data_IF_902272733972
#
_entry.id   IF_902272733972
#
_cell.length_a   1.000
_cell.length_b   1.000
_cell.length_c   1.000
_cell.angle_alpha   90.00
_cell.angle_beta   90.00
_cell.angle_gamma   90.00
#
_symmetry.space_group_name_H-M   'P 1'
#
loop_
_entity.id
_entity.type
_entity.pdbx_description
1 polymer ?
#
# COMPACT_ATOMS: atom_id res chain seq x y z
N UNK A 1 -5.95 -10.33 43.51
CA UNK A 1 -5.64 -9.06 42.26
C UNK A 1 -6.49 -9.01 42.36
N UNK A 2 -5.79 -7.30 41.77
CA UNK A 2 -6.68 -6.43 41.47
C UNK A 2 -7.28 -6.67 39.68
N UNK A 3 -8.62 -6.74 39.26
CA UNK A 3 -8.48 -6.67 37.52
C UNK A 3 -7.82 -5.40 36.74
N UNK A 4 -7.98 -5.93 36.05
CA UNK A 4 -7.28 -4.95 34.54
C UNK A 4 -8.18 -3.44 34.93
N UNK A 5 -9.83 -3.97 34.75
CA UNK A 5 -10.64 -2.91 35.02
C UNK A 5 -10.47 -2.04 35.96
N UNK A 6 -10.36 -2.73 37.30
CA UNK A 6 -9.95 -1.37 38.86
C UNK A 6 -8.64 -0.82 38.59
N UNK A 7 -7.85 -1.40 37.98
CA UNK A 7 -6.05 -0.62 37.63
C UNK A 7 -6.45 0.14 37.00
N UNK A 8 -7.34 0.18 35.99
CA UNK A 8 -7.27 1.35 34.95
C UNK A 8 -8.28 2.72 34.87
N UNK A 9 -8.94 1.89 36.10
CA UNK A 9 -10.15 3.25 37.21
C UNK A 9 -9.12 4.07 38.27
N UNK A 10 -8.41 3.12 38.54
CA UNK A 10 -7.48 3.53 39.85
C UNK A 10 -6.46 4.60 39.18
N UNK A 11 -5.70 4.58 37.99
CA UNK A 11 -4.96 4.86 37.01
C UNK A 11 -5.49 6.31 36.87
N UNK A 12 -7.13 6.37 36.04
CA UNK A 12 -7.67 7.54 35.57
C UNK A 12 -7.62 8.34 37.05
N UNK A 13 -8.41 7.86 37.90
CA UNK A 13 -8.49 8.62 39.10
C UNK A 13 -6.66 9.80 39.62
N UNK A 14 -5.90 8.51 39.58
CA UNK A 14 -4.71 9.04 40.25
C UNK A 14 -3.92 10.55 38.83
N UNK A 15 -4.45 10.19 37.36
CA UNK A 15 -3.64 10.95 37.16
C UNK A 15 -4.57 12.11 36.57
N UNK A 16 -5.81 12.22 37.05
CA UNK A 16 -6.93 13.05 36.62
C UNK A 16 -7.64 13.45 35.79
N UNK A 17 -8.20 11.80 34.72
CA UNK A 17 -8.70 11.94 33.75
C UNK A 17 -9.73 10.95 34.05
N UNK A 18 -10.72 10.97 32.57
CA UNK A 18 -12.32 10.66 32.43
C UNK A 18 -11.27 8.90 31.94
N UNK A 19 -12.01 8.12 32.70
CA UNK A 19 -11.73 6.49 32.07
C UNK A 19 -12.12 6.02 30.50
N UNK A 20 -12.11 5.84 29.75
CA UNK A 20 -12.62 5.42 28.47
C UNK A 20 -13.42 3.92 28.82
N UNK A 21 -14.59 4.19 28.76
CA UNK A 21 -15.76 3.00 28.54
C UNK A 21 -15.21 1.91 27.61
N UNK A 22 -15.10 2.63 26.79
CA UNK A 22 -15.01 1.47 25.71
C UNK A 22 -13.72 0.49 25.81
N UNK A 23 -12.58 1.47 26.87
CA UNK A 23 -11.72 0.13 26.76
C UNK A 23 -11.80 -1.05 27.80
N UNK A 24 -12.60 -0.72 28.95
CA UNK A 24 -13.59 -1.33 30.03
C UNK A 24 -13.84 -2.40 29.19
N UNK A 25 -14.81 -1.39 28.50
CA UNK A 25 -16.07 -2.87 27.88
C UNK A 25 -14.90 -4.09 27.11
N UNK A 26 -14.01 -4.15 26.70
CA UNK A 26 -13.25 -5.04 25.44
C UNK A 26 -11.99 -5.48 26.01
N UNK A 27 -11.62 -5.63 27.38
CA UNK A 27 -10.69 -6.20 28.01
C UNK A 27 -10.45 -7.42 27.55
N UNK A 28 -11.39 -8.10 27.27
CA UNK A 28 -10.99 -9.61 26.87
C UNK A 28 -10.31 -9.57 25.13
N UNK A 29 -10.73 -8.14 24.55
CA UNK A 29 -10.26 -8.37 22.90
C UNK A 29 -8.71 -8.74 22.96
N UNK A 30 -8.37 -9.28 22.08
CA UNK A 30 -6.62 -9.10 21.65
C UNK A 30 -6.89 -7.91 20.87
N UNK A 31 -7.81 -7.45 20.55
CA UNK A 31 -7.78 -6.11 19.56
C UNK A 31 -8.47 -5.23 20.07
N UNK A 32 -7.62 -3.93 20.55
CA UNK A 32 -7.96 -2.73 21.54
C UNK A 32 -8.07 -1.35 20.49
N UNK A 33 -8.60 -1.48 19.62
CA UNK A 33 -8.84 0.49 19.06
C UNK A 33 -9.60 1.37 19.75
N UNK A 34 -8.70 2.37 20.36
CA UNK A 34 -9.36 4.01 21.20
C UNK A 34 -8.94 4.94 20.07
N UNK A 35 -9.02 4.61 18.71
CA UNK A 35 -8.70 6.02 17.62
C UNK A 35 -9.84 6.93 18.02
N UNK A 36 -9.62 8.07 18.04
CA UNK A 36 -10.49 9.13 18.53
C UNK A 36 -10.73 9.58 19.79
N UNK A 37 -10.40 8.77 20.94
CA UNK A 37 -10.59 9.26 22.29
C UNK A 37 -10.18 10.31 23.26
N UNK A 38 -9.41 11.10 22.37
CA UNK A 38 -8.63 12.48 23.04
C UNK A 38 -7.87 11.99 24.22
N UNK A 39 -7.58 11.07 24.35
CA UNK A 39 -6.82 10.13 25.69
C UNK A 39 -5.53 11.11 25.97
N UNK A 40 -5.21 12.11 25.28
CA UNK A 40 -4.15 13.43 25.82
C UNK A 40 -2.63 12.24 26.42
N UNK A 41 -2.14 13.22 26.60
CA UNK A 41 -0.88 11.90 27.51
C UNK A 41 -0.80 11.91 28.81
N UNK A 42 -1.77 12.15 29.52
CA UNK A 42 -2.31 11.57 30.91
C UNK A 42 -3.45 10.13 30.79
N UNK A 43 -4.24 10.56 29.50
CA UNK A 43 -5.00 9.29 29.33
C UNK A 43 -4.21 8.12 28.90
N UNK A 44 -3.34 8.82 28.15
CA UNK A 44 -2.24 7.78 27.62
C UNK A 44 -1.32 7.16 28.80
N UNK A 45 -0.94 7.83 29.89
CA UNK A 45 -0.26 7.28 31.00
C UNK A 45 -1.47 6.27 31.59
N UNK A 46 -2.64 6.56 32.03
CA UNK A 46 -3.46 5.81 32.41
C UNK A 46 -3.41 4.58 31.92
N UNK A 47 -3.95 4.04 30.37
CA UNK A 47 -3.50 3.18 29.88
C UNK A 47 -2.62 2.46 30.15
N UNK A 48 -1.22 2.76 29.81
CA UNK A 48 -0.03 2.26 29.47
C UNK A 48 0.10 1.39 31.06
N UNK A 49 -0.73 2.15 32.17
CA UNK A 49 -0.11 1.40 33.76
C UNK A 49 -1.17 -0.13 33.53
N UNK A 50 -2.30 0.41 32.92
CA UNK A 50 -3.16 -0.77 32.81
C UNK A 50 -2.84 -2.29 31.80
N UNK A 51 -2.36 -1.70 30.75
CA UNK A 51 -2.05 -2.77 29.45
C UNK A 51 -0.41 -3.65 29.62
N UNK A 52 0.00 -3.53 30.97
CA UNK A 52 1.25 -4.11 31.46
C UNK A 52 1.16 -5.57 31.72
N UNK A 53 -0.56 -6.34 31.43
CA UNK A 53 -0.39 -7.94 32.04
C UNK A 53 -1.53 -7.70 30.89
N UNK A 54 -1.96 -7.87 29.89
CA UNK A 54 -2.99 -8.08 28.88
C UNK A 54 -2.32 -8.83 27.35
N UNK A 55 -3.58 -10.11 27.53
CA UNK A 55 -3.31 -10.43 26.01
C UNK A 55 -3.83 -9.65 25.06
N UNK A 56 -3.12 -8.46 24.87
CA UNK A 56 -3.63 -7.92 23.68
C UNK A 56 -2.42 -7.93 22.38
N UNK A 57 -3.02 -8.09 21.37
CA UNK A 57 -1.88 -8.56 20.59
C UNK A 57 -1.71 -7.15 19.25
N UNK A 58 -3.12 -6.31 18.92
CA UNK A 58 -3.50 -4.91 18.24
C UNK A 58 -3.79 -4.03 18.89
N UNK A 59 -3.27 -2.86 19.04
CA UNK A 59 -2.88 -1.79 20.36
C UNK A 59 -3.69 -0.68 18.87
N UNK A 60 -4.77 0.04 18.81
CA UNK A 60 -4.74 1.33 17.79
C UNK A 60 -5.05 2.20 18.93
N UNK A 61 -4.46 3.75 18.54
CA UNK A 61 -4.02 5.14 19.44
C UNK A 61 -4.01 5.99 18.47
N UNK A 62 -4.48 5.79 17.19
CA UNK A 62 -4.52 6.93 16.01
C UNK A 62 -5.12 8.33 17.22
N UNK A 63 -4.88 9.21 16.52
CA UNK A 63 -5.65 10.66 16.70
C UNK A 63 -6.49 10.69 18.18
N UNK A 64 -5.23 10.88 18.88
CA UNK A 64 -5.64 10.63 20.28
C UNK A 64 -4.84 11.80 21.05
N UNK A 65 -4.16 12.94 20.62
CA UNK A 65 -2.91 14.03 20.55
C UNK A 65 -2.47 13.41 22.19
N UNK A 66 -2.04 12.68 21.68
CA UNK A 66 -0.64 11.80 23.31
C UNK A 66 0.03 12.64 23.07
N UNK A 67 0.63 13.35 22.22
CA UNK A 67 2.03 14.07 22.24
C UNK A 67 3.69 12.91 22.86
N UNK A 68 4.33 13.79 22.85
CA UNK A 68 5.43 12.96 22.96
C UNK A 68 5.36 12.48 24.65
N UNK A 69 5.46 13.08 25.59
CA UNK A 69 4.80 12.67 26.85
C UNK A 69 4.34 11.35 27.05
N UNK A 70 2.98 11.26 26.26
CA UNK A 70 2.10 10.54 25.96
C UNK A 70 2.87 9.08 25.67
N UNK A 71 3.30 9.14 24.58
CA UNK A 71 4.72 8.32 23.55
C UNK A 71 5.59 7.33 24.76
N UNK A 72 6.15 8.88 25.69
CA UNK A 72 7.43 8.16 26.63
C UNK A 72 6.27 7.03 27.69
N UNK A 73 4.99 7.07 28.04
CA UNK A 73 4.75 5.75 28.72
C UNK A 73 4.48 4.90 28.48
N UNK A 74 4.01 5.20 26.85
CA UNK A 74 3.63 3.82 25.92
C UNK A 74 5.19 3.07 26.10
N UNK A 75 6.11 3.47 25.65
CA UNK A 75 7.23 2.87 25.22
C UNK A 75 8.08 2.07 26.73
N UNK A 76 7.73 3.19 27.91
CA UNK A 76 7.90 1.93 28.76
C UNK A 76 7.27 0.77 29.38
N UNK A 77 5.94 0.89 29.02
CA UNK A 77 4.94 -0.23 28.71
C UNK A 77 5.47 -1.11 27.89
N UNK A 78 5.61 -0.75 27.09
CA UNK A 78 6.07 -2.04 25.62
C UNK A 78 7.48 -2.55 25.59
N UNK A 79 8.52 -1.97 26.62
CA UNK A 79 9.82 -2.55 26.94
C UNK A 79 9.05 -3.55 28.19
N UNK A 80 8.43 -3.74 28.88
CA UNK A 80 7.95 -5.19 29.81
C UNK A 80 6.27 -5.96 28.94
N UNK A 81 5.72 -5.16 27.63
CA UNK A 81 5.25 -5.81 27.49
C UNK A 81 5.63 -6.61 26.13
N UNK A 82 5.19 -8.23 25.69
CA UNK A 82 5.85 -8.84 24.76
C UNK A 82 4.44 -9.60 24.30
N UNK A 83 3.35 -9.00 24.04
CA UNK A 83 2.04 -9.67 23.07
C UNK A 83 1.81 -8.71 22.24
N UNK A 84 1.82 -7.48 22.16
CA UNK A 84 1.43 -6.40 21.14
C UNK A 84 2.49 -6.85 20.43
N UNK A 85 1.74 -7.14 19.06
CA UNK A 85 2.27 -7.30 17.67
C UNK A 85 2.29 -6.26 16.42
N UNK A 86 1.22 -5.77 16.81
CA UNK A 86 0.55 -4.61 16.11
C UNK A 86 0.01 -3.02 16.85
N UNK A 87 0.68 -1.59 16.21
CA UNK A 87 0.33 -0.44 17.48
C UNK A 87 0.75 0.74 16.18
N UNK A 88 -0.65 0.93 16.30
CA UNK A 88 -0.87 1.99 15.54
C UNK A 88 -0.77 3.27 16.57
N UNK A 89 0.26 4.71 16.55
CA UNK A 89 0.48 5.63 16.96
C UNK A 89 -0.06 7.04 16.16
N UNK A 90 -0.19 7.15 15.02
CA UNK A 90 -0.69 7.87 14.10
C UNK A 90 -1.66 9.13 14.96
N UNK A 91 -1.80 10.54 14.26
CA UNK A 91 -1.98 11.53 14.46
C UNK A 91 -1.71 12.09 15.72
N UNK A 92 -0.91 11.77 16.51
CA UNK A 92 -0.86 12.05 17.54
C UNK A 92 0.20 13.25 18.09
N UNK A 93 0.81 13.84 17.21
CA UNK A 93 1.81 15.31 17.19
C UNK A 93 2.64 14.52 18.02
N UNK A 94 3.44 13.28 18.06
CA UNK A 94 4.68 12.52 18.92
C UNK A 94 5.77 13.78 18.32
N UNK A 95 5.86 14.29 17.33
CA UNK A 95 7.33 15.54 16.91
C UNK A 95 8.66 14.69 16.90
N UNK A 96 9.89 15.38 17.60
CA UNK A 96 10.94 15.09 17.23
C UNK A 96 10.94 13.99 18.38
N UNK A 97 10.66 14.84 19.62
CA UNK A 97 10.81 14.20 20.94
C UNK A 97 10.11 12.82 20.95
N UNK A 98 8.78 12.66 20.50
CA UNK A 98 8.24 11.55 20.57
C UNK A 98 8.98 10.31 19.14
N UNK A 99 9.39 10.89 18.15
CA UNK A 99 10.54 10.19 17.52
C UNK A 99 11.59 9.13 17.94
N UNK A 100 12.32 9.66 19.04
CA UNK A 100 13.28 9.24 19.64
C UNK A 100 12.75 8.44 20.85
N UNK A 101 11.66 9.07 21.34
CA UNK A 101 10.86 7.75 22.59
C UNK A 101 10.45 6.34 21.65
N UNK A 102 10.16 6.63 20.40
CA UNK A 102 9.93 5.35 19.55
C UNK A 102 10.85 4.23 18.90
N UNK A 103 12.14 5.52 18.20
CA UNK A 103 13.28 4.57 17.82
C UNK A 103 13.69 4.26 18.75
N UNK A 104 14.16 4.61 20.37
CA UNK A 104 14.67 3.68 21.58
C UNK A 104 13.97 2.55 21.64
N UNK A 105 12.56 2.21 21.51
CA UNK A 105 11.89 1.64 22.02
C UNK A 105 11.65 0.20 20.60
N UNK A 106 12.10 0.92 19.67
CA UNK A 106 11.90 -0.22 18.53
C UNK A 106 13.85 -0.90 18.91
N UNK A 107 14.31 -0.31 19.28
CA UNK A 107 15.76 -1.27 19.82
C UNK A 107 15.36 -2.20 20.78
N UNK A 108 14.47 -1.77 21.19
CA UNK A 108 14.87 -2.93 23.02
C UNK A 108 13.39 -3.98 22.43
N UNK A 109 11.91 -3.65 21.82
CA UNK A 109 10.99 -4.59 21.57
C UNK A 109 11.33 -5.26 20.72
N UNK A 110 10.76 -6.84 20.71
CA UNK A 110 11.12 -7.81 20.52
C UNK A 110 9.68 -8.32 19.94
N UNK A 111 8.41 -8.19 20.09
CA UNK A 111 7.35 -8.56 19.85
C UNK A 111 6.49 -7.59 18.55
N UNK A 112 6.78 -6.19 18.19
CA UNK A 112 6.49 -6.24 17.56
C UNK A 112 6.54 -6.35 15.99
N UNK A 113 5.86 -6.45 14.57
CA UNK A 113 5.86 -6.66 13.64
C UNK A 113 5.56 -5.42 12.60
N UNK A 114 4.16 -4.96 13.00
CA UNK A 114 3.59 -3.42 12.61
C UNK A 114 3.75 -2.46 13.24
N UNK A 115 4.21 -0.94 12.96
CA UNK A 115 3.88 0.04 13.59
C UNK A 115 3.70 0.88 12.87
N UNK A 116 2.61 1.88 12.86
CA UNK A 116 2.16 2.75 12.64
C UNK A 116 2.28 4.33 12.95
N UNK A 117 2.96 4.96 12.31
CA UNK A 117 3.07 6.19 12.79
C UNK A 117 2.81 7.37 12.18
N UNK A 118 2.32 7.57 11.04
CA UNK A 118 1.44 8.69 10.18
C UNK A 118 1.11 9.99 10.73
N UNK A 119 1.58 11.25 10.77
CA UNK A 119 0.60 11.96 10.75
C UNK A 119 1.34 12.52 12.16
N UNK A 120 2.38 12.27 12.42
CA UNK A 120 3.16 12.43 13.41
C UNK A 120 3.94 14.11 13.57
N UNK A 121 4.01 14.49 12.36
CA UNK A 121 4.97 15.97 12.19
C UNK A 121 6.77 15.58 12.60
N UNK A 122 6.94 14.46 12.12
CA UNK A 122 8.63 14.15 12.02
C UNK A 122 9.15 14.86 10.96
N UNK A 123 10.05 15.52 11.45
CA UNK A 123 11.03 16.36 10.05
C UNK A 123 11.96 15.60 9.96
N UNK A 124 13.16 16.10 8.96
CA UNK A 124 14.40 15.54 8.34
C UNK A 124 15.02 14.99 9.29
N UNK A 125 15.94 15.50 10.54
CA UNK A 125 16.03 14.87 11.23
C UNK A 125 15.99 13.93 12.22
N UNK A 126 14.44 13.81 12.19
CA UNK A 126 13.47 12.79 13.03
C UNK A 126 14.02 11.30 11.93
N UNK A 127 14.34 11.20 10.74
CA UNK A 127 14.41 10.11 9.98
C UNK A 127 15.86 9.40 10.39
N UNK A 128 16.61 9.81 11.13
CA UNK A 128 18.09 9.37 11.98
C UNK A 128 17.70 8.12 12.42
N UNK A 129 16.58 8.98 13.27
CA UNK A 129 16.43 7.73 14.51
C UNK A 129 15.91 6.31 14.40
N UNK A 130 15.08 6.78 13.02
CA UNK A 130 13.89 5.72 12.51
C UNK A 130 15.79 4.86 11.35
N UNK A 131 15.89 5.34 10.88
CA UNK A 131 17.47 4.79 10.33
C UNK A 131 18.08 3.63 11.48
N UNK A 132 18.82 4.44 12.15
CA UNK A 132 19.58 3.99 13.41
C UNK A 132 18.76 2.38 13.93
N UNK A 133 17.81 2.87 14.34
CA UNK A 133 16.95 1.79 15.04
C UNK A 133 16.54 0.69 14.31
N UNK A 134 15.74 0.68 13.07
CA UNK A 134 16.03 0.01 11.76
C UNK A 134 16.90 -1.51 11.40
N UNK A 135 18.30 -0.23 11.51
CA UNK A 135 19.16 -1.00 10.68
C UNK A 135 19.85 -2.35 11.69
N UNK A 136 19.11 -2.38 12.80
CA UNK A 136 19.52 -3.60 13.72
C UNK A 136 18.42 -4.51 14.37
N UNK A 137 17.05 -3.63 14.43
CA UNK A 137 15.74 -4.12 14.23
C UNK A 137 15.36 -5.34 12.81
N UNK A 138 15.28 -6.39 12.44
CA UNK A 138 14.85 -7.21 11.55
C UNK A 138 13.44 -7.70 11.97
N UNK A 139 12.82 -7.05 12.68
CA UNK A 139 11.29 -8.23 13.30
C UNK A 139 10.20 -7.07 12.84
N UNK A 140 10.48 -5.89 12.36
CA UNK A 140 9.50 -5.02 12.21
C UNK A 140 9.18 -5.17 10.78
N UNK A 141 7.69 -5.85 10.13
CA UNK A 141 7.39 -6.12 8.88
C UNK A 141 6.62 -5.30 8.07
N UNK A 142 6.35 -4.40 8.61
CA UNK A 142 5.40 -3.28 8.32
C UNK A 142 6.05 -2.02 9.12
N UNK A 143 6.31 -1.02 8.25
CA UNK A 143 6.05 0.68 8.89
C UNK A 143 5.85 1.63 7.62
N UNK A 144 4.59 2.32 8.68
CA UNK A 144 4.15 3.56 8.35
C UNK A 144 4.18 5.10 8.86
N UNK A 145 5.11 5.52 7.65
CA UNK A 145 5.73 6.42 8.03
C UNK A 145 5.14 8.16 7.27
N UNK A 146 3.79 7.77 6.94
CA UNK A 146 3.75 8.33 6.26
C UNK A 146 2.59 9.60 6.55
N UNK A 147 2.43 10.94 5.32
CA UNK A 147 2.14 12.29 6.32
C UNK A 147 2.83 13.07 6.92
N UNK A 148 4.26 13.18 7.22
CA UNK A 148 4.95 13.51 7.60
C UNK A 148 5.83 14.62 7.09
N UNK A 149 6.91 15.09 7.54
CA UNK A 149 7.80 16.30 6.70
C UNK A 149 9.08 16.05 6.54
N UNK A 150 9.43 14.43 6.48
CA UNK A 150 11.13 14.45 6.21
C UNK A 150 11.72 14.67 5.19
N UNK A 151 11.23 15.80 4.35
CA UNK A 151 11.35 15.82 2.66
C UNK A 151 12.74 15.35 2.37
N UNK A 152 13.74 16.29 1.65
CA UNK A 152 14.54 15.86 1.21
C UNK A 152 16.08 15.52 1.56
N UNK A 153 16.59 15.61 3.23
CA UNK A 153 17.17 15.28 3.89
C UNK A 153 16.83 14.26 4.30
N UNK A 154 15.91 14.19 4.71
CA UNK A 154 15.44 12.38 5.53
C UNK A 154 15.08 11.97 4.58
N UNK A 155 14.78 11.88 3.43
CA UNK A 155 14.83 10.93 2.53
C UNK A 155 16.50 10.49 2.08
N UNK A 156 17.45 11.08 2.59
CA UNK A 156 18.81 10.37 2.37
C UNK A 156 18.81 9.81 4.00
N UNK A 157 18.65 9.94 4.64
CA UNK A 157 18.56 8.51 5.89
C UNK A 157 17.17 7.70 5.74
N UNK A 158 16.19 8.22 5.37
CA UNK A 158 15.00 7.01 4.78
C UNK A 158 15.93 5.88 3.88
N UNK A 159 16.49 6.76 3.16
CA UNK A 159 17.52 5.39 2.26
C UNK A 159 18.45 4.43 2.80
N UNK A 160 19.20 5.08 3.83
CA UNK A 160 20.02 4.42 4.65
C UNK A 160 19.01 3.36 5.37
N UNK A 161 17.93 3.94 5.84
CA UNK A 161 17.00 2.70 6.29
C UNK A 161 16.62 1.43 5.49
N UNK A 162 16.41 1.35 4.41
CA UNK A 162 16.27 0.35 3.49
C UNK A 162 17.38 -0.54 3.45
N UNK A 163 18.50 -0.50 4.43
CA UNK A 163 19.60 -1.27 4.36
C UNK A 163 19.15 -2.42 5.46
N UNK A 164 17.67 -2.03 5.87
CA UNK A 164 17.26 -3.22 6.82
C UNK A 164 16.64 -4.29 6.01
N UNK A 165 16.76 -5.76 6.85
CA UNK A 165 17.14 -7.36 6.34
C UNK A 165 15.37 -7.84 6.45
N UNK A 166 14.18 -6.48 7.43
CA UNK A 166 13.38 -7.18 8.35
C UNK A 166 12.10 -6.92 7.25
N UNK A 167 11.96 -5.37 6.49
CA UNK A 167 10.82 -4.95 6.47
C UNK A 167 10.23 -4.95 4.96
N UNK A 168 9.12 -5.18 4.88
CA UNK A 168 8.41 -6.12 3.69
C UNK A 168 7.14 -5.17 3.47
N UNK A 169 6.85 -4.09 3.99
CA UNK A 169 5.85 -3.08 3.71
C UNK A 169 6.27 -1.66 4.29
N UNK A 170 6.45 -0.71 3.36
CA UNK A 170 6.56 0.44 3.95
C UNK A 170 5.74 1.45 2.96
N UNK A 171 4.84 2.56 3.68
CA UNK A 171 4.78 3.55 3.74
C UNK A 171 5.28 4.56 3.97
N UNK A 172 5.70 5.51 3.03
CA UNK A 172 6.24 7.01 3.07
C UNK A 172 5.43 7.87 2.02
N UNK A 173 4.02 7.55 1.69
CA UNK A 173 3.38 8.79 1.26
C UNK A 173 3.19 9.75 1.72
N UNK A 174 3.21 11.25 1.23
CA UNK A 174 2.83 12.35 1.49
C UNK A 174 3.66 12.85 2.58
N UNK A 175 5.40 12.54 2.14
CA UNK A 175 6.74 13.43 2.95
C UNK A 175 7.13 14.32 2.22
N UNK A 176 7.20 14.87 1.16
CA UNK A 176 8.00 15.61 0.30
C UNK A 176 9.40 15.37 -0.17
N UNK A 177 9.66 14.06 -0.17
CA UNK A 177 11.24 13.83 -0.23
C UNK A 177 12.27 14.59 -1.48
N UNK A 178 11.52 14.70 -2.68
CA UNK A 178 12.14 15.36 -3.76
C UNK A 178 13.60 15.25 -3.90
N UNK A 179 13.58 15.94 -5.13
CA UNK A 179 15.03 16.00 -5.50
C UNK A 179 16.28 14.99 -5.20
N UNK A 180 16.92 14.99 -4.21
CA UNK A 180 18.26 14.53 -3.51
C UNK A 180 17.96 13.05 -3.05
N UNK A 181 16.67 13.99 -2.02
CA UNK A 181 16.08 12.91 -1.04
C UNK A 181 15.30 11.39 -1.69
N UNK A 182 14.66 11.76 -2.81
CA UNK A 182 14.09 10.92 -3.41
C UNK A 182 15.59 9.95 -4.09
N UNK A 183 16.44 10.87 -4.91
CA UNK A 183 17.63 9.78 -5.68
C UNK A 183 18.27 9.18 -4.36
N UNK A 184 18.50 9.57 -3.21
CA UNK A 184 18.90 8.79 -2.22
C UNK A 184 18.07 7.57 -1.82
N UNK A 185 16.76 7.51 -1.79
CA UNK A 185 16.02 6.65 -1.63
C UNK A 185 16.05 5.21 -1.90
N UNK A 186 15.73 5.86 -3.46
CA UNK A 186 16.35 4.65 -4.66
C UNK A 186 17.60 4.42 -4.54
N UNK A 187 18.93 4.92 -4.13
CA UNK A 187 20.10 4.40 -4.01
C UNK A 187 19.73 3.03 -3.28
N UNK A 188 18.76 3.38 -2.00
CA UNK A 188 18.88 2.36 -1.05
C UNK A 188 18.18 0.92 -1.04
N UNK A 189 16.79 1.44 -2.02
CA UNK A 189 16.14 0.21 -3.02
C UNK A 189 16.39 -0.51 -3.76
N UNK A 190 17.56 0.12 -4.50
CA UNK A 190 18.50 -0.45 -5.63
C UNK A 190 19.09 -1.65 -4.75
N UNK A 191 19.83 -2.00 -3.40
CA UNK A 191 20.60 -2.99 -2.91
C UNK A 191 19.13 -3.55 -2.24
N UNK A 192 18.34 -2.89 -1.71
CA UNK A 192 17.28 -3.84 -0.30
C UNK A 192 17.24 -5.08 -1.41
N UNK A 193 16.61 -6.35 -0.64
CA UNK A 193 16.58 -7.49 -0.79
C UNK A 193 15.16 -8.26 0.37
N UNK A 194 14.22 -6.85 0.84
CA UNK A 194 13.17 -7.48 1.48
C UNK A 194 11.67 -6.82 1.13
N UNK A 195 11.64 -5.44 0.73
CA UNK A 195 10.72 -4.86 1.02
C UNK A 195 10.15 -5.43 -0.49
N UNK A 196 8.92 -5.66 -0.12
CA UNK A 196 7.47 -5.99 -1.11
C UNK A 196 6.59 -4.71 -1.83
N UNK A 197 6.41 -3.88 -0.67
CA UNK A 197 5.30 -2.97 -1.18
C UNK A 197 5.78 -1.58 -0.97
N UNK A 198 5.68 -0.69 -1.50
CA UNK A 198 6.26 0.26 -1.49
C UNK A 198 5.12 1.63 -1.81
N UNK A 199 4.89 2.47 -1.13
CA UNK A 199 3.58 3.55 -0.90
C UNK A 199 4.53 4.87 -0.62
N UNK A 200 5.06 5.79 -1.92
CA UNK A 200 5.86 6.87 -2.06
C UNK A 200 4.96 7.87 -2.77
N UNK A 201 3.74 8.20 -2.71
CA UNK A 201 2.89 8.73 -3.66
C UNK A 201 3.10 10.22 -2.80
N UNK A 202 2.92 10.99 -3.49
CA UNK A 202 2.67 12.77 -3.24
C UNK A 202 4.04 13.16 -2.28
N UNK A 203 5.43 12.66 -2.96
CA UNK A 203 6.50 13.09 -2.42
C UNK A 203 7.38 13.76 -3.78
N UNK A 204 6.68 14.02 -4.27
CA UNK A 204 7.53 14.81 -5.71
C UNK A 204 8.49 14.70 -6.19
N UNK A 205 8.55 13.51 -6.72
CA UNK A 205 9.74 12.94 -7.52
C UNK A 205 10.32 13.70 -8.63
N UNK A 206 9.29 14.12 -9.18
CA UNK A 206 9.52 14.31 -10.74
C UNK A 206 10.49 13.37 -11.38
N UNK A 207 10.81 13.81 -12.42
CA UNK A 207 11.77 13.62 -13.58
C UNK A 207 12.61 12.92 -12.98
N UNK A 208 14.04 13.35 -12.18
CA UNK A 208 15.17 12.80 -11.46
C UNK A 208 14.82 11.66 -10.57
N UNK A 209 14.08 11.91 -9.88
CA UNK A 209 13.58 10.99 -8.75
C UNK A 209 12.89 9.57 -9.66
N UNK A 210 12.01 9.58 -10.89
CA UNK A 210 12.04 8.60 -12.05
C UNK A 210 13.31 7.71 -12.57
N UNK A 211 13.85 8.72 -12.55
CA UNK A 211 15.42 7.94 -13.31
C UNK A 211 16.05 7.21 -12.06
N UNK A 212 16.28 7.62 -10.80
CA UNK A 212 16.60 7.42 -10.01
C UNK A 212 15.80 5.79 -9.91
N UNK A 213 14.73 6.05 -9.41
CA UNK A 213 13.98 4.43 -9.87
C UNK A 213 13.56 3.56 -10.68
N UNK A 214 13.80 4.49 -11.65
CA UNK A 214 14.66 3.42 -13.00
C UNK A 214 15.45 2.33 -12.60
N UNK A 215 16.71 3.22 -11.96
CA UNK A 215 18.35 2.81 -12.23
C UNK A 215 17.70 1.36 -10.93
N UNK A 216 16.77 1.47 -9.69
CA UNK A 216 16.58 1.09 -8.67
C UNK A 216 15.75 -0.26 -8.93
N UNK A 217 15.03 -0.51 -9.43
CA UNK A 217 14.20 -1.34 -10.41
C UNK A 217 14.56 -2.18 -11.38
N UNK A 218 15.64 -1.51 -11.96
CA UNK A 218 16.69 -2.85 -12.60
C UNK A 218 17.30 -3.91 -12.20
N UNK A 219 17.54 -3.68 -11.07
CA UNK A 219 18.26 -4.29 -9.70
C UNK A 219 17.96 -4.87 -8.77
N UNK A 220 16.63 -4.35 -8.06
CA UNK A 220 15.65 -4.49 -7.08
C UNK A 220 14.94 -5.64 -7.98
N UNK A 221 14.80 -6.84 -7.05
CA UNK A 221 13.85 -8.39 -7.35
C UNK A 221 13.09 -8.35 -6.63
N UNK A 222 13.04 -7.78 -5.26
CA UNK A 222 11.66 -7.96 -4.43
C UNK A 222 10.34 -7.47 -4.77
N UNK A 223 10.79 -5.84 -4.94
CA UNK A 223 9.67 -4.91 -4.88
C UNK A 223 8.66 -5.31 -5.79
N UNK A 224 7.42 -6.30 -5.38
CA UNK A 224 5.98 -6.19 -5.96
C UNK A 224 5.03 -5.11 -6.74
N UNK A 225 4.79 -4.38 -5.76
CA UNK A 225 3.41 -3.35 -5.57
C UNK A 225 4.26 -2.03 -5.38
N UNK A 226 4.44 -0.88 -6.42
CA UNK A 226 4.97 0.56 -5.83
C UNK A 226 4.00 1.60 -6.70
N UNK A 227 3.69 2.41 -5.31
CA UNK A 227 2.86 3.37 -5.56
C UNK A 227 3.38 5.01 -5.80
N UNK A 228 3.39 5.47 -6.95
CA UNK A 228 4.43 6.97 -7.57
C UNK A 228 3.08 7.70 -7.76
N UNK A 229 1.93 7.51 -7.22
CA UNK A 229 0.99 8.62 -7.18
C UNK A 229 1.12 10.30 -7.05
N UNK A 230 0.78 11.08 -7.60
CA UNK A 230 1.00 12.46 -7.35
C UNK A 230 2.85 13.08 -7.46
N UNK A 231 3.21 12.54 -8.07
CA UNK A 231 4.80 12.57 -7.69
C UNK A 231 5.99 13.43 -8.76
N UNK A 232 5.07 14.08 -9.58
CA UNK A 232 4.98 14.79 -10.49
C UNK A 232 6.03 14.75 -11.75
N UNK A 233 5.47 13.23 -12.33
CA UNK A 233 6.61 12.67 -13.28
C UNK A 233 5.96 13.25 -14.51
N UNK A 234 6.49 13.65 -15.67
CA UNK A 234 6.27 13.96 -17.01
C UNK A 234 6.31 12.61 -18.01
N UNK A 235 6.30 12.32 -18.91
CA UNK A 235 6.25 11.52 -20.05
C UNK A 235 8.04 11.30 -20.08
N UNK A 236 8.67 12.13 -19.89
CA UNK A 236 10.21 11.99 -19.72
C UNK A 236 10.78 10.88 -18.75
N UNK A 237 9.92 10.94 -17.64
CA UNK A 237 10.15 10.74 -16.25
C UNK A 237 9.98 9.39 -16.41
N UNK A 238 8.51 9.25 -16.68
CA UNK A 238 8.06 8.01 -17.38
C UNK A 238 9.21 6.79 -18.09
N UNK A 239 9.54 7.62 -18.99
CA UNK A 239 10.19 6.93 -20.04
C UNK A 239 12.18 6.28 -19.14
N UNK A 240 11.72 7.23 -18.64
CA UNK A 240 13.40 6.55 -17.54
C UNK A 240 13.15 5.48 -16.74
N UNK A 241 11.63 5.82 -16.54
CA UNK A 241 11.56 4.64 -15.37
C UNK A 241 10.89 3.11 -15.94
N UNK A 242 10.54 3.21 -17.29
CA UNK A 242 10.55 2.43 -18.01
C UNK A 242 11.46 1.25 -18.45
N UNK A 243 12.87 2.56 -18.80
CA UNK A 243 14.08 1.79 -19.08
C UNK A 243 14.64 0.73 -18.08
N UNK A 244 14.19 0.88 -16.84
CA UNK A 244 14.14 0.17 -15.58
C UNK A 244 13.69 -1.58 -15.39
N UNK A 245 12.53 -0.80 -16.07
CA UNK A 245 11.26 -1.95 -15.91
C UNK A 245 11.69 -2.89 -16.92
N UNK A 246 12.12 -2.63 -18.42
CA UNK A 246 12.59 -3.93 -18.97
C UNK A 246 13.95 -4.78 -18.59
N UNK A 247 13.91 -4.44 -17.60
CA UNK A 247 15.14 -5.58 -17.24
C UNK A 247 14.57 -6.07 -15.67
N UNK A 248 13.24 -5.76 -15.03
CA UNK A 248 12.44 -6.20 -13.73
C UNK A 248 11.02 -6.59 -13.98
N UNK A 249 11.56 -8.06 -13.24
CA UNK A 249 10.78 -9.57 -13.81
C UNK A 249 10.03 -9.68 -12.09
N UNK A 250 9.80 -8.67 -11.39
CA UNK A 250 9.49 -8.83 -10.44
C UNK A 250 8.00 -7.87 -10.08
N UNK A 251 8.24 -7.10 -10.13
CA UNK A 251 7.27 -5.92 -10.24
C UNK A 251 5.92 -6.07 -11.10
N UNK A 252 4.97 -5.90 -9.94
CA UNK A 252 3.45 -6.34 -10.31
C UNK A 252 2.35 -5.13 -11.05
N UNK A 253 2.40 -4.62 -9.66
CA UNK A 253 1.33 -3.03 -9.68
C UNK A 253 2.55 -2.10 -9.89
N UNK A 254 1.85 -1.22 -10.19
CA UNK A 254 2.87 0.18 -10.90
C UNK A 254 1.98 0.82 -10.74
N UNK A 255 1.70 1.75 -9.66
CA UNK A 255 0.72 3.07 -9.35
C UNK A 255 1.04 4.41 -10.04
N UNK A 256 0.75 5.08 -10.91
CA UNK A 256 1.55 6.22 -11.78
C UNK A 256 0.17 7.36 -11.84
N UNK A 257 -0.92 7.23 -11.27
CA UNK A 257 -2.03 8.08 -11.51
C UNK A 257 -1.68 9.40 -10.77
N UNK A 258 -2.67 11.02 -11.33
CA UNK A 258 -2.17 12.23 -10.83
C UNK A 258 -0.28 12.66 -11.53
N UNK A 259 0.42 11.91 -12.20
CA UNK A 259 1.22 12.64 -12.57
C UNK A 259 1.13 13.34 -14.05
N UNK A 260 1.97 14.34 -14.12
CA UNK A 260 1.66 14.78 -15.39
C UNK A 260 2.13 13.95 -16.71
N UNK A 261 1.51 12.78 -17.11
CA UNK A 261 1.22 12.20 -18.12
C UNK A 261 0.20 12.74 -19.49
N UNK A 262 0.71 12.79 -20.23
CA UNK A 262 0.06 12.40 -21.97
C UNK A 262 -0.45 11.22 -21.96
N UNK A 263 -1.03 11.10 -23.35
CA UNK A 263 -1.06 9.74 -23.99
C UNK A 263 0.45 8.90 -24.68
N UNK A 264 1.24 10.21 -24.68
CA UNK A 264 2.85 9.26 -24.63
C UNK A 264 3.56 8.70 -23.80
N UNK A 265 3.15 8.82 -22.27
CA UNK A 265 3.57 8.41 -21.14
C UNK A 265 2.80 7.09 -21.01
N UNK A 266 1.55 7.09 -21.57
CA UNK A 266 0.84 6.02 -21.49
C UNK A 266 1.39 4.85 -22.44
N UNK A 267 1.36 5.71 -23.42
CA UNK A 267 1.97 4.22 -24.67
C UNK A 267 3.59 3.70 -24.61
N UNK A 268 3.96 4.97 -23.52
CA UNK A 268 5.66 3.94 -22.92
C UNK A 268 5.46 2.84 -22.39
N UNK A 269 4.66 3.23 -21.36
CA UNK A 269 4.00 1.84 -20.40
C UNK A 269 3.67 0.80 -20.89
N UNK A 270 3.17 1.11 -21.90
CA UNK A 270 2.44 -0.38 -22.84
C UNK A 270 3.42 -0.90 -23.20
N UNK A 271 4.02 -0.11 -24.31
CA UNK A 271 5.42 -0.64 -25.06
C UNK A 271 6.58 -1.36 -24.03
N UNK A 272 6.67 -0.90 -22.88
CA UNK A 272 7.69 -1.71 -22.09
C UNK A 272 7.00 -3.29 -21.64
N UNK A 273 5.57 -3.07 -21.79
CA UNK A 273 5.23 -4.52 -21.16
C UNK A 273 5.16 -5.69 -22.32
N UNK A 274 4.66 -5.19 -23.50
CA UNK A 274 5.04 -5.38 -25.24
C UNK A 274 6.59 -6.05 -25.23
N UNK A 275 7.60 -5.51 -24.84
CA UNK A 275 8.76 -5.44 -25.49
C UNK A 275 9.26 -6.09 -24.52
N UNK A 276 8.96 -6.83 -23.73
CA UNK A 276 9.52 -7.34 -22.17
C UNK A 276 8.71 -8.50 -22.28
N UNK A 277 9.26 -9.96 -22.67
CA UNK A 277 8.48 -11.15 -22.04
C UNK A 277 8.23 -11.37 -20.87
N UNK A 278 9.42 -11.13 -19.82
CA UNK A 278 9.72 -11.53 -18.79
C UNK A 278 9.13 -10.59 -17.88
N UNK A 279 8.08 -9.56 -18.17
CA UNK A 279 7.76 -8.87 -17.06
C UNK A 279 6.68 -9.45 -16.34
N UNK A 280 7.29 -8.67 -14.65
CA UNK A 280 5.73 -9.37 -14.21
C UNK A 280 4.20 -8.36 -14.16
N UNK A 281 4.32 -7.11 -14.63
CA UNK A 281 3.84 -6.50 -14.77
C UNK A 281 2.61 -6.79 -14.80
N UNK A 282 1.26 -7.09 -14.19
CA UNK A 282 0.13 -7.04 -13.80
C UNK A 282 -0.79 -5.73 -13.71
N UNK A 283 -0.37 -4.92 -13.13
CA UNK A 283 -1.19 -3.67 -13.19
C UNK A 283 -0.64 -2.35 -13.35
N UNK A 284 -0.85 -1.37 -14.16
CA UNK A 284 -0.70 0.21 -14.25
C UNK A 284 -1.74 1.01 -14.44
N UNK A 285 -1.41 1.89 -13.07
CA UNK A 285 -2.89 2.27 -13.05
C UNK A 285 -2.67 4.02 -13.20
N UNK A 286 -3.29 4.71 -14.31
CA UNK A 286 -2.36 5.48 -15.01
C UNK A 286 -4.33 6.54 -15.08
N UNK A 287 -5.35 6.25 -13.95
CA UNK A 287 -6.90 6.57 -14.15
C UNK A 287 -7.07 7.93 -14.88
N UNK A 288 -6.22 8.69 -14.69
CA UNK A 288 -6.19 10.33 -15.39
C UNK A 288 -6.37 10.56 -16.40
N UNK A 289 -5.25 9.87 -17.10
CA UNK A 289 -4.78 10.01 -18.09
C UNK A 289 -5.67 10.06 -19.45
N UNK A 290 -5.94 10.61 -20.41
CA UNK A 290 -6.76 10.72 -21.74
C UNK A 290 -6.05 9.56 -22.60
N UNK A 291 -6.52 8.79 -23.57
CA UNK A 291 -5.36 7.92 -24.19
C UNK A 291 -6.35 8.25 -25.22
N UNK A 292 -5.91 7.64 -26.61
CA UNK A 292 -6.20 7.74 -27.81
C UNK A 292 -6.73 6.34 -28.63
N UNK A 293 -7.30 6.47 -29.77
CA UNK A 293 -7.09 4.55 -30.59
C UNK A 293 -6.50 3.83 -30.69
N UNK A 294 -4.83 4.62 -30.96
CA UNK A 294 -3.72 4.24 -31.01
C UNK A 294 -3.40 3.55 -29.95
N UNK A 295 -3.41 3.87 -28.73
CA UNK A 295 -3.09 3.13 -27.35
C UNK A 295 -4.31 2.19 -26.78
N UNK A 296 -5.20 2.23 -27.21
CA UNK A 296 -6.31 1.25 -27.36
C UNK A 296 -5.77 0.27 -27.72
N UNK A 297 -5.80 0.08 -29.05
CA UNK A 297 -4.92 -0.78 -30.13
C UNK A 297 -3.93 -1.38 -29.83
N UNK A 298 -2.67 -0.27 -28.88
CA UNK A 298 -1.61 -1.04 -28.93
C UNK A 298 -1.84 -2.02 -27.41
N UNK A 299 -2.82 -1.38 -26.67
CA UNK A 299 -3.12 -2.37 -25.19
C UNK A 299 -3.73 -3.65 -25.66
N UNK A 300 -4.31 -3.86 -26.59
CA UNK A 300 -5.10 -4.69 -27.01
C UNK A 300 -4.22 -6.21 -27.72
N UNK A 301 -3.26 -5.50 -28.35
CA UNK A 301 -2.22 -6.39 -28.85
C UNK A 301 -1.05 -6.96 -27.85
N UNK A 302 -1.19 -5.72 -26.83
CA UNK A 302 0.03 -6.26 -25.60
C UNK A 302 -0.59 -7.37 -25.15
N UNK A 303 -2.29 -7.21 -24.41
CA UNK A 303 -2.99 -8.33 -23.71
C UNK A 303 -2.94 -9.62 -24.41
N UNK A 304 -2.86 -9.46 -26.04
CA UNK A 304 -2.97 -10.79 -26.46
C UNK A 304 -1.84 -11.40 -25.84
N UNK A 305 -0.13 -10.99 -25.67
CA UNK A 305 0.66 -11.60 -25.42
C UNK A 305 0.73 -11.78 -23.59
N UNK A 306 0.43 -11.03 -22.75
CA UNK A 306 0.00 -10.48 -21.48
C UNK A 306 -1.00 -10.46 -20.90
N UNK A 307 -1.77 -11.41 -20.72
CA UNK A 307 -3.45 -11.81 -20.83
C UNK A 307 -3.61 -10.89 -19.24
N UNK A 308 -2.69 -11.50 -18.47
CA UNK A 308 -3.23 -10.84 -16.70
C UNK A 308 -2.85 -9.27 -16.78
N UNK A 309 -2.04 -8.91 -18.14
CA UNK A 309 -2.16 -6.89 -17.77
C UNK A 309 -3.72 -6.43 -17.50
N UNK A 310 -3.54 -5.81 -16.48
CA UNK A 310 -4.75 -4.45 -16.52
C UNK A 310 -3.88 -3.24 -16.11
N UNK A 311 -4.69 -2.29 -17.67
CA UNK A 311 -3.74 -0.80 -17.56
C UNK A 311 -5.83 -0.04 -17.07
N UNK A 312 -5.50 0.81 -15.91
CA UNK A 312 -6.52 1.61 -15.82
C UNK A 312 -6.26 2.89 -16.32
N UNK A 313 -6.86 4.09 -17.14
CA UNK A 313 -6.96 5.10 -17.96
C UNK A 313 -7.97 5.62 -17.92
N UNK A 314 -7.71 7.03 -17.95
CA UNK A 314 -9.27 8.27 -18.09
C UNK A 314 -10.20 8.33 -19.08
N UNK A 315 -10.00 7.56 -20.28
CA UNK A 315 -11.02 7.15 -20.87
C UNK A 315 -10.39 7.79 -22.20
N UNK A 316 -10.94 7.39 -23.29
CA UNK A 316 -10.42 7.79 -24.70
C UNK A 316 -11.08 9.29 -24.99
N UNK A 317 -9.94 9.79 -25.37
CA UNK A 317 -9.35 11.53 -25.81
C UNK A 317 -9.98 11.51 -27.54
N UNK A 318 -10.40 12.28 -28.48
CA UNK A 318 -10.61 12.46 -29.53
C UNK A 318 -12.11 12.96 -29.92
N UNK A 319 -12.06 14.24 -31.40
CA UNK A 319 -13.29 14.29 -31.50
C UNK A 319 -14.63 13.79 -32.33
N UNK A 320 -15.35 13.90 -31.79
CA UNK A 320 -16.89 13.39 -31.78
C UNK A 320 -16.70 12.26 -30.61
N UNK A 321 -17.22 12.51 -29.65
CA UNK A 321 -17.85 11.39 -28.61
C UNK A 321 -18.94 10.97 -29.99
N UNK A 322 -18.67 10.03 -30.09
CA UNK A 322 -19.52 8.84 -30.99
C UNK A 322 -19.91 7.94 -29.29
N UNK A 323 -21.50 8.48 -29.80
CA UNK A 323 -22.57 7.78 -28.66
C UNK A 323 -21.79 6.45 -28.12
N UNK A 324 -20.91 5.78 -27.11
CA UNK A 324 -20.78 4.75 -26.83
C UNK A 324 -21.95 3.44 -27.33
N UNK A 325 -21.33 2.49 -28.47
CA UNK A 325 -22.11 1.57 -28.47
C UNK A 325 -23.09 0.88 -27.77
N UNK A 326 -23.83 0.91 -27.66
CA UNK A 326 -25.14 0.26 -26.64
C UNK A 326 -24.60 -0.74 -26.29
N UNK A 327 -23.74 -0.81 -25.45
CA UNK A 327 -23.00 -1.97 -24.49
C UNK A 327 -24.21 -3.23 -24.02
N UNK A 328 -23.96 -4.12 -24.35
CA UNK A 328 -24.60 -5.43 -24.28
C UNK A 328 -23.56 -5.73 -23.04
N UNK A 329 -24.88 -6.51 -22.25
CA UNK A 329 -24.72 -6.62 -20.89
C UNK A 329 -23.47 -7.44 -20.71
N UNK A 330 -23.06 -8.00 -19.80
CA UNK A 330 -21.88 -9.23 -20.00
C UNK A 330 -22.25 -10.53 -19.58
N UNK A 331 -23.32 -10.63 -18.98
CA UNK A 331 -23.81 -12.06 -18.78
C UNK A 331 -24.66 -12.37 -19.57
N UNK A 332 -25.37 -11.36 -20.60
CA UNK A 332 -26.20 -11.47 -21.54
C UNK A 332 -25.33 -12.00 -22.86
N UNK A 333 -23.90 -11.82 -23.22
CA UNK A 333 -23.29 -12.41 -23.91
C UNK A 333 -22.66 -13.56 -23.56
N UNK A 334 -22.57 -13.38 -22.61
CA UNK A 334 -21.87 -15.08 -21.66
C UNK A 334 -23.27 -16.14 -22.07
N UNK A 335 -24.64 -15.66 -21.79
CA UNK A 335 -25.96 -16.40 -22.07
C UNK A 335 -26.02 -16.78 -23.28
N UNK A 336 -25.51 -15.90 -24.07
CA UNK A 336 -26.46 -16.36 -25.85
C UNK A 336 -25.60 -16.92 -26.34
N UNK A 337 -24.03 -16.67 -25.67
CA UNK A 337 -23.00 -18.09 -26.15
C UNK A 337 -23.18 -19.62 -25.97
N UNK A 338 -23.13 -19.46 -24.81
CA UNK A 338 -23.31 -20.84 -23.99
C UNK A 338 -24.92 -21.59 -24.81
N UNK A 339 -25.72 -21.00 -24.86
CA UNK A 339 -27.40 -20.66 -25.12
C UNK A 339 -27.39 -21.46 -27.20
N UNK A 340 -26.54 -21.31 -27.54
CA UNK A 340 -25.88 -21.44 -29.24
C UNK A 340 -25.06 -22.66 -29.14
N UNK A 341 -24.34 -22.86 -28.04
CA UNK A 341 -23.55 -24.17 -27.59
C UNK A 341 -23.97 -24.93 -26.67
N UNK A 342 -25.70 -25.03 -26.32
CA UNK A 342 -25.97 -25.82 -24.86
C UNK A 342 -25.39 -26.82 -24.31
N UNK A 343 -24.36 -25.47 -23.83
CA UNK A 343 -23.57 -25.43 -22.42
C UNK A 343 -23.91 -24.80 -21.22
N UNK A 344 -23.95 -25.11 -20.24
CA UNK A 344 -24.23 -24.77 -19.32
C UNK A 344 -23.55 -23.44 -18.71
N UNK A 345 -24.00 -22.83 -17.91
CA UNK A 345 -23.35 -21.13 -16.93
C UNK A 345 -21.83 -22.20 -16.14
N UNK A 346 -22.53 -23.09 -15.79
CA UNK A 346 -21.98 -23.88 -14.59
C UNK A 346 -20.34 -24.55 -15.50
N UNK A 347 -20.84 -24.85 -16.29
CA UNK A 347 -19.85 -25.66 -17.58
C UNK A 347 -18.82 -24.69 -17.78
N UNK A 348 -19.02 -23.51 -17.63
CA UNK A 348 -17.79 -22.41 -17.98
C UNK A 348 -17.18 -22.34 -16.31
N UNK A 349 -18.00 -22.16 -15.32
CA UNK A 349 -17.05 -21.50 -13.97
C UNK A 349 -16.23 -23.11 -13.76
N UNK A 350 -16.57 -23.89 -13.86
CA UNK A 350 -15.83 -25.49 -13.59
C UNK A 350 -14.50 -25.37 -13.97
N UNK A 351 -14.28 -24.83 -15.54
CA UNK A 351 -13.19 -24.63 -16.04
C UNK A 351 -11.97 -23.72 -15.36
N UNK A 352 -12.64 -22.87 -14.77
CA UNK A 352 -11.79 -21.86 -13.81
C UNK A 352 -11.55 -22.08 -12.36
N UNK A 353 -12.15 -22.94 -11.61
CA UNK A 353 -12.70 -23.12 -10.46
C UNK A 353 -12.47 -25.04 -10.61
N UNK A 354 -10.89 -25.05 -10.42
CA UNK A 354 -10.59 -26.66 -10.66
C UNK A 354 -10.77 -27.33 -8.84
N UNK A 355 -11.00 -26.50 -8.00
CA UNK A 355 -10.99 -27.32 -6.70
C UNK A 355 -12.14 -27.01 -6.22
N UNK A 356 -13.35 -26.40 -7.09
CA UNK A 356 -14.74 -26.15 -6.99
C UNK A 356 -15.18 -25.23 -5.14
N UNK A 357 -14.06 -24.19 -5.39
CA UNK A 357 -14.18 -23.38 -4.01
C UNK A 357 -15.11 -22.13 -4.25
N UNK A 358 -15.63 -22.19 -5.33
CA UNK A 358 -16.29 -20.58 -5.52
C UNK A 358 -15.76 -19.32 -5.55
N UNK A 359 -14.55 -19.79 -5.46
CA UNK A 359 -13.58 -18.68 -5.43
C UNK A 359 -12.47 -18.58 -6.65
N UNK A 360 -12.06 -17.27 -6.91
CA UNK A 360 -11.29 -17.46 -7.73
C UNK A 360 -10.02 -16.22 -7.75
N UNK A 361 -9.07 -15.91 -7.81
CA UNK A 361 -8.16 -14.74 -8.00
C UNK A 361 -8.59 -14.29 -9.46
N UNK A 362 -8.61 -12.60 -9.17
CA UNK A 362 -9.35 -12.13 -10.36
C UNK A 362 -8.27 -12.23 -11.61
N UNK A 363 -7.16 -12.41 -11.70
CA UNK A 363 -5.76 -12.73 -12.09
C UNK A 363 -5.98 -13.97 -13.34
N UNK A 364 -6.61 -14.94 -12.39
CA UNK A 364 -6.35 -15.79 -12.87
C UNK A 364 -8.05 -16.06 -13.77
N UNK A 365 -9.10 -15.77 -12.96
CA UNK A 365 -10.87 -16.05 -13.60
C UNK A 365 -10.40 -14.75 -15.44
N UNK A 366 -9.65 -13.66 -14.97
CA UNK A 366 -9.66 -12.53 -16.15
C UNK A 366 -8.86 -13.56 -17.19
N UNK A 367 -7.68 -14.35 -17.38
CA UNK A 367 -6.77 -15.11 -18.07
C UNK A 367 -7.94 -16.30 -18.06
N UNK A 368 -8.64 -16.83 -17.80
CA UNK A 368 -9.38 -18.11 -18.10
C UNK A 368 -10.89 -17.45 -19.06
N UNK A 369 -11.35 -16.17 -18.73
CA UNK A 369 -11.99 -15.68 -19.65
C UNK A 369 -11.77 -15.15 -20.79
N UNK A 370 -10.41 -14.59 -21.11
CA UNK A 370 -9.83 -14.06 -22.07
C UNK A 370 -9.33 -15.65 -23.29
N UNK A 371 -8.82 -16.91 -22.54
CA UNK A 371 -8.58 -17.83 -23.00
C UNK A 371 -10.36 -19.01 -23.71
N UNK A 372 -11.03 -18.00 -22.77
CA UNK A 372 -12.47 -18.97 -23.58
C UNK A 372 -12.81 -18.30 -24.47
N UNK A 373 -13.31 -19.12 -25.57
CA UNK A 373 -14.04 -18.61 -26.64
C UNK A 373 -15.33 -18.02 -26.95
N UNK A 374 -16.01 -17.37 -25.21
CA UNK A 374 -17.01 -16.88 -24.89
C UNK A 374 -16.69 -14.95 -25.80
N UNK A 375 -17.02 -14.19 -26.45
CA UNK A 375 -16.66 -13.23 -27.55
C UNK A 375 -17.27 -11.85 -26.41
N UNK A 376 -16.63 -12.19 -25.28
CA UNK A 376 -16.97 -11.18 -24.38
C UNK A 376 -15.53 -9.73 -24.59
N UNK A 377 -16.06 -8.80 -24.95
CA UNK A 377 -14.71 -7.33 -24.88
C UNK A 377 -14.03 -7.19 -23.37
N UNK A 378 -13.02 -6.39 -23.79
CA UNK A 378 -12.22 -6.09 -22.45
C UNK A 378 -13.14 -5.19 -21.50
N UNK A 379 -13.47 -4.22 -22.27
CA UNK A 379 -14.66 -3.56 -20.74
C UNK A 379 -16.02 -4.57 -20.39
N UNK A 380 -16.24 -5.04 -21.36
CA UNK A 380 -17.26 -6.42 -20.44
C UNK A 380 -16.86 -7.20 -19.37
N UNK A 381 -15.58 -7.88 -19.63
CA UNK A 381 -14.61 -8.46 -18.65
C UNK A 381 -14.09 -7.94 -17.24
N UNK A 382 -13.83 -6.49 -17.35
CA UNK A 382 -13.84 -5.74 -16.31
C UNK A 382 -14.62 -5.21 -15.49
N UNK A 383 -16.14 -4.81 -16.22
CA UNK A 383 -17.86 -4.86 -15.75
C UNK A 383 -18.17 -6.36 -15.11
N UNK A 384 -18.03 -7.43 -15.46
CA UNK A 384 -17.87 -8.40 -14.87
C UNK A 384 -17.19 -8.58 -13.40
N UNK A 385 -15.69 -8.73 -13.51
CA UNK A 385 -14.72 -8.69 -12.27
C UNK A 385 -15.51 -7.43 -11.57
N UNK A 386 -16.25 -6.42 -11.70
CA UNK A 386 -16.49 -5.35 -10.73
C UNK A 386 -17.48 -5.87 -9.74
N UNK A 387 -19.06 -6.82 -10.76
CA UNK A 387 -20.05 -7.14 -10.67
C UNK A 387 -19.98 -8.41 -9.39
N UNK A 388 -18.97 -8.91 -9.88
CA UNK A 388 -18.31 -10.62 -8.83
C UNK A 388 -17.09 -10.40 -7.77
N UNK A 389 -16.40 -9.06 -7.68
CA UNK A 389 -15.40 -8.70 -6.75
C UNK A 389 -15.68 -7.22 -6.65
N UNK A 390 -17.11 -7.16 -5.99
CA UNK A 390 -17.76 -6.14 -5.58
C UNK A 390 -17.17 -5.01 -4.60
N UNK A 391 -16.11 -6.16 -3.63
CA UNK A 391 -15.40 -5.05 -2.59
C UNK A 391 -14.27 -5.45 -3.09
N UNK A 392 -13.67 -5.35 -4.23
CA UNK A 392 -12.29 -5.37 -4.31
C UNK A 392 -11.49 -5.94 -3.72
N UNK A 393 -11.61 -7.76 -3.30
CA UNK A 393 -10.91 -8.19 -2.79
C UNK A 393 -9.67 -9.06 -3.39
N UNK A 394 -9.62 -8.77 -4.17
CA UNK A 394 -8.74 -9.11 -5.05
C UNK A 394 -9.50 -10.95 -5.78
N UNK A 395 -10.42 -11.46 -5.52
CA UNK A 395 -11.25 -12.42 -5.58
C UNK A 395 -12.56 -12.28 -6.18
N UNK A 396 -12.84 -13.00 -7.33
CA UNK A 396 -14.27 -13.53 -7.87
C UNK A 396 -15.29 -13.96 -7.05
N UNK A 397 -15.96 -14.12 -6.46
CA UNK A 397 -17.09 -14.91 -6.09
C UNK A 397 -18.20 -14.94 -7.39
N UNK A 398 -18.65 -16.35 -7.15
CA UNK A 398 -19.67 -16.66 -8.39
C UNK A 398 -21.03 -17.10 -8.10
#
# INVERSE_FOLDING_TARGET
>A
EMSTAEVYMQACKLVGVVPVSYFIRNLDSPTMILTHHGLGPLGCKALAIALTDMHITTLGLGDNHIQAEGAKYLVEMLRANFTIQHLDLSANHLKSAGAEYVAKMLLDNISLKSIKLSGNRYIDDDAKYFADALSTNSRIKELDLSHNEFRATGGEHLGQLLNNEGLEVLDLSWNHLRMKGAVAFCAGLKVNIMLKHLDLSWNGFGNEGALAMGEALKFNNTLVYLNLNNNRLTNEGVSMLCKGLEFNDTLRVLLLAYNSLTVEGALALVHVVKNTPKTALEEINICNVLVNENFVHLLEVTCQEHPGLDVHYGGVGGFIAKKPPKRVDPMKVIQDYLDQRKLRLWDFFRNIDKDGTMRVPVADFRKAVQQSSIPLDRYQIEELIQRLDRDRTGMVDY
#
